data_IF_887426016620
#
_entry.id   IF_887426016620
#
_cell.length_a   1.000
_cell.length_b   1.000
_cell.length_c   1.000
_cell.angle_alpha   90.00
_cell.angle_beta   90.00
_cell.angle_gamma   90.00
#
_symmetry.space_group_name_H-M   'P 1'
#
loop_
_entity.id
_entity.type
_entity.pdbx_description
1 polymer ?
#
# COMPACT_ATOMS: atom_id res chain seq x y z
N UNK A 1 9.48 15.66 -41.72
CA UNK A 1 9.78 15.67 -40.85
C UNK A 1 8.65 16.04 -39.86
N UNK A 2 7.68 16.20 -39.78
CA UNK A 2 6.63 17.47 -39.16
C UNK A 2 6.17 16.77 -38.12
N UNK A 3 6.40 17.23 -37.29
CA UNK A 3 6.35 17.29 -35.53
C UNK A 3 4.45 17.45 -35.36
N UNK A 4 3.49 15.92 -35.09
CA UNK A 4 2.66 17.54 -35.19
C UNK A 4 2.47 18.76 -33.60
N UNK A 5 0.95 19.21 -33.65
CA UNK A 5 1.25 20.20 -32.84
C UNK A 5 1.43 20.04 -31.27
N UNK A 6 2.28 20.60 -30.98
CA UNK A 6 2.48 20.03 -29.10
C UNK A 6 1.87 20.87 -28.69
N UNK A 7 0.58 20.48 -28.09
CA UNK A 7 -0.68 21.11 -27.82
C UNK A 7 -0.98 21.25 -26.18
N UNK A 8 0.41 20.52 -25.17
CA UNK A 8 1.09 21.42 -24.41
C UNK A 8 1.95 22.43 -24.35
N UNK A 9 2.16 23.42 -23.39
CA UNK A 9 3.15 24.28 -23.25
C UNK A 9 3.93 23.98 -22.52
N UNK A 10 4.80 22.55 -22.31
CA UNK A 10 6.10 21.94 -21.72
C UNK A 10 6.23 20.94 -22.67
N UNK A 11 7.72 21.02 -23.27
CA UNK A 11 8.51 20.24 -23.71
C UNK A 11 8.47 18.66 -22.84
N UNK A 12 8.38 17.83 -23.33
CA UNK A 12 8.59 16.57 -22.78
C UNK A 12 9.51 16.31 -21.74
N UNK A 13 10.52 16.41 -21.66
CA UNK A 13 11.30 16.81 -20.82
C UNK A 13 10.65 17.12 -19.35
N UNK A 14 10.07 18.34 -19.61
CA UNK A 14 9.73 19.21 -18.16
C UNK A 14 7.98 18.53 -18.49
N UNK A 15 7.31 18.07 -19.23
CA UNK A 15 6.29 17.07 -18.74
C UNK A 15 6.43 15.90 -17.70
N UNK A 16 7.55 15.12 -18.32
CA UNK A 16 8.05 13.96 -17.45
C UNK A 16 8.68 14.69 -15.99
N UNK A 17 9.39 15.41 -16.04
CA UNK A 17 9.64 15.94 -14.68
C UNK A 17 7.99 16.33 -13.77
N UNK A 18 7.15 16.71 -14.24
CA UNK A 18 6.28 17.19 -13.72
C UNK A 18 5.29 16.75 -13.28
N UNK A 19 5.29 15.15 -13.92
CA UNK A 19 4.44 13.97 -13.92
C UNK A 19 5.24 13.19 -12.77
N UNK A 20 6.17 12.98 -12.80
CA UNK A 20 6.77 12.27 -11.65
C UNK A 20 6.97 13.28 -10.69
N UNK A 21 6.85 14.17 -10.46
CA UNK A 21 6.54 15.49 -8.87
C UNK A 21 5.66 15.16 -8.42
N UNK A 22 4.44 15.45 -9.66
CA UNK A 22 3.36 15.14 -8.99
C UNK A 22 2.81 13.60 -8.35
N UNK A 23 3.63 12.34 -8.98
CA UNK A 23 3.17 11.40 -8.16
C UNK A 23 4.00 11.26 -6.77
N UNK A 24 4.93 12.03 -6.75
CA UNK A 24 6.03 11.48 -5.55
C UNK A 24 5.00 12.49 -4.35
N UNK A 25 4.46 13.75 -4.72
CA UNK A 25 4.16 14.32 -3.98
C UNK A 25 2.30 13.24 -3.21
N UNK A 26 2.07 12.65 -4.82
CA UNK A 26 0.87 11.99 -4.27
C UNK A 26 0.99 10.84 -3.41
N UNK A 27 2.37 10.06 -3.61
CA UNK A 27 2.97 9.12 -2.91
C UNK A 27 2.96 9.64 -1.10
N UNK A 28 3.65 10.89 -0.93
CA UNK A 28 3.82 11.20 0.19
C UNK A 28 2.56 11.77 0.95
N UNK A 29 1.12 12.49 0.46
CA UNK A 29 0.07 12.59 0.65
C UNK A 29 -0.83 11.06 1.65
N UNK A 30 -0.44 10.35 0.31
CA UNK A 30 -0.82 8.71 0.66
C UNK A 30 -0.50 8.22 2.10
N UNK A 31 0.96 8.64 2.39
CA UNK A 31 1.31 8.17 3.62
C UNK A 31 0.74 8.73 4.58
N UNK A 32 0.54 10.26 4.99
CA UNK A 32 0.15 11.16 5.95
C UNK A 32 -1.14 10.43 6.07
N UNK A 33 -1.89 9.89 4.89
CA UNK A 33 -3.19 8.99 5.29
C UNK A 33 -3.23 7.60 5.92
N UNK A 34 -2.05 6.94 5.47
CA UNK A 34 -2.11 5.90 5.92
C UNK A 34 -1.79 5.82 7.82
N UNK A 35 -0.70 6.93 8.01
CA UNK A 35 -0.48 7.29 9.83
C UNK A 35 -1.75 7.60 10.45
N UNK A 36 -2.96 8.61 9.72
CA UNK A 36 -4.09 9.04 10.40
C UNK A 36 -4.91 7.49 10.31
N UNK A 37 -5.09 6.78 9.00
CA UNK A 37 -5.84 5.42 9.41
C UNK A 37 -5.27 4.49 10.63
N UNK A 38 -3.66 4.54 10.41
CA UNK A 38 -2.75 3.08 11.90
C UNK A 38 -3.78 3.48 13.48
N UNK A 39 -4.12 5.21 13.49
CA UNK A 39 -4.58 5.48 14.79
C UNK A 39 -5.77 5.30 15.15
N UNK A 40 -6.73 4.82 14.08
CA UNK A 40 -8.09 4.30 14.02
C UNK A 40 -8.08 2.65 13.98
N UNK A 41 -6.82 2.13 13.62
CA UNK A 41 -6.59 0.73 13.50
C UNK A 41 -6.39 0.00 14.73
N UNK A 42 -7.24 -1.37 15.01
CA UNK A 42 -6.34 -2.36 15.84
C UNK A 42 -4.98 -2.75 15.83
N UNK A 43 -3.91 -2.50 15.54
CA UNK A 43 -2.54 -2.38 15.46
C UNK A 43 -1.79 -3.16 16.57
N UNK A 44 -1.67 -4.49 16.33
CA UNK A 44 -1.20 -5.21 17.31
C UNK A 44 0.00 -4.44 18.17
N UNK A 45 0.85 -3.64 17.25
CA UNK A 45 2.19 -3.12 16.97
C UNK A 45 2.26 -1.79 17.09
N UNK A 46 1.39 -0.70 17.41
CA UNK A 46 1.20 0.49 16.77
C UNK A 46 2.75 1.67 16.70
N UNK A 47 2.83 2.27 15.52
CA UNK A 47 3.76 3.32 15.59
C UNK A 47 4.06 4.21 16.00
N UNK A 48 2.57 4.91 16.05
CA UNK A 48 1.97 6.70 16.59
C UNK A 48 1.34 6.05 17.94
N UNK A 49 1.84 7.78 18.24
CA UNK A 49 0.55 8.01 19.63
C UNK A 49 -0.64 9.05 19.16
N UNK A 50 -1.68 9.08 19.27
CA UNK A 50 -2.81 9.70 18.78
C UNK A 50 -2.52 11.27 19.75
N UNK A 51 -1.78 12.21 18.86
CA UNK A 51 -1.76 13.12 19.46
C UNK A 51 -2.66 14.56 18.75
N UNK A 52 -3.70 14.18 18.01
CA UNK A 52 -4.14 15.52 16.88
C UNK A 52 -6.29 14.14 17.72
N UNK A 53 -6.74 15.17 17.39
CA UNK A 53 -8.08 15.02 17.80
C UNK A 53 -8.79 14.94 16.52
N UNK A 54 -9.96 14.41 16.34
CA UNK A 54 -10.57 13.98 15.19
C UNK A 54 -10.86 14.74 14.33
N UNK A 55 -11.33 16.11 15.01
CA UNK A 55 -11.65 17.70 14.25
C UNK A 55 -10.31 18.00 13.59
N UNK A 56 -9.11 18.03 14.26
CA UNK A 56 -7.88 18.10 13.43
C UNK A 56 -7.33 16.98 11.93
N UNK A 57 -7.52 16.14 12.49
CA UNK A 57 -7.83 15.10 11.01
C UNK A 57 -8.50 15.37 9.99
N UNK A 58 -9.97 15.45 10.49
CA UNK A 58 -10.68 15.46 9.35
C UNK A 58 -10.26 17.24 8.38
N UNK A 59 -9.80 17.94 9.16
CA UNK A 59 -9.12 19.15 8.70
C UNK A 59 -7.68 18.57 7.87
N UNK A 60 -6.98 18.16 8.36
CA UNK A 60 -6.03 17.46 7.03
C UNK A 60 -6.46 16.71 6.10
N UNK A 61 -7.59 15.63 6.20
CA UNK A 61 -8.04 15.22 5.25
C UNK A 61 -8.75 16.10 4.07
N UNK A 62 -9.13 16.98 4.62
CA UNK A 62 -10.15 18.06 3.44
C UNK A 62 -8.37 18.72 2.91
N UNK A 63 -7.64 19.01 3.38
CA UNK A 63 -6.13 19.58 2.97
C UNK A 63 -5.28 18.45 2.05
N UNK A 64 -5.38 17.45 2.31
CA UNK A 64 -5.14 16.58 1.26
C UNK A 64 -5.98 16.41 0.11
N UNK A 65 -7.38 16.35 0.08
CA UNK A 65 -8.30 16.30 -0.95
C UNK A 65 -7.96 17.22 -2.07
N UNK A 66 -7.79 19.25 -1.12
CA UNK A 66 -7.51 20.44 -2.10
C UNK A 66 -6.00 20.22 -2.75
N UNK A 67 -5.26 19.55 -2.27
CA UNK A 67 -3.96 19.08 -2.69
C UNK A 67 -3.64 18.40 -3.86
N UNK A 68 -4.66 17.38 -3.82
CA UNK A 68 -4.84 16.30 -5.10
C UNK A 68 -5.35 16.92 -6.11
N UNK A 69 -6.29 17.69 -5.66
CA UNK A 69 -7.62 18.37 -6.33
C UNK A 69 -6.51 19.40 -7.28
N UNK A 70 -5.66 20.08 -6.80
CA UNK A 70 -4.51 20.74 -7.89
C UNK A 70 -3.57 20.29 -8.29
N UNK A 71 -2.88 19.01 -7.87
CA UNK A 71 -2.11 18.76 -8.74
C UNK A 71 -3.11 17.84 -9.65
N UNK A 72 -3.77 17.53 -10.16
CA UNK A 72 -4.82 16.77 -10.94
C UNK A 72 -5.03 17.92 -12.01
N UNK A 73 -5.75 19.31 -11.65
CA UNK A 73 -6.16 20.29 -12.57
C UNK A 73 -4.89 20.82 -13.52
N UNK A 74 -3.48 20.32 -12.43
CA UNK A 74 -2.72 21.28 -13.08
C UNK A 74 -2.07 20.50 -14.21
N UNK A 75 -2.06 19.06 -13.76
CA UNK A 75 -1.66 17.70 -15.21
C UNK A 75 -2.86 18.23 -16.04
N UNK A 76 -4.14 18.50 -15.81
CA UNK A 76 -5.11 18.56 -17.27
C UNK A 76 -4.81 19.73 -18.01
N UNK A 77 -4.38 20.80 -17.47
CA UNK A 77 -4.22 22.21 -18.26
C UNK A 77 -2.78 22.18 -18.60
N UNK A 78 -2.04 21.36 -18.36
CA UNK A 78 -0.68 21.17 -19.34
C UNK A 78 -1.24 19.81 -20.07
N UNK A 79 -1.64 19.61 -20.23
CA UNK A 79 -2.43 18.13 -21.12
C UNK A 79 -1.37 16.57 -20.75
N UNK A 80 -1.26 16.65 -19.86
CA UNK A 80 -0.33 15.78 -19.21
C UNK A 80 -1.16 14.30 -18.71
N UNK A 81 -1.04 13.25 -19.40
CA UNK A 81 -1.61 11.84 -19.17
C UNK A 81 -0.86 11.30 -17.73
N UNK A 82 -1.87 10.86 -16.17
CA UNK A 82 -1.26 10.38 -16.06
C UNK A 82 -1.17 8.80 -16.83
N UNK A 83 -0.40 8.50 -15.22
CA UNK A 83 -0.28 6.89 -15.46
C UNK A 83 -1.28 6.07 -15.48
N UNK A 84 -1.53 5.14 -16.01
CA UNK A 84 -3.16 4.27 -15.47
C UNK A 84 -2.54 2.85 -14.27
N UNK A 85 -3.15 2.67 -13.13
CA UNK A 85 -2.39 1.92 -12.49
C UNK A 85 -2.56 0.34 -13.06
N UNK A 86 -1.15 0.33 -12.39
CA UNK A 86 -0.52 -1.04 -13.16
C UNK A 86 -0.91 -2.55 -12.48
N UNK A 87 -0.92 -2.12 -11.22
CA UNK A 87 -1.18 -3.08 -10.49
C UNK A 87 -2.12 -3.61 -9.36
N UNK A 88 -3.09 -4.67 -9.68
CA UNK A 88 -4.59 -4.97 -9.45
C UNK A 88 -4.34 -4.80 -8.13
N UNK A 89 -5.31 -4.62 -7.01
CA UNK A 89 -4.85 -4.93 -5.93
C UNK A 89 -4.99 -6.20 -5.08
N UNK A 90 -5.74 -6.78 -5.56
CA UNK A 90 -5.77 -8.59 -5.29
C UNK A 90 -3.93 -8.84 -5.57
N UNK A 91 -4.02 -8.02 -6.40
CA UNK A 91 -1.94 -8.71 -6.63
C UNK A 91 -1.07 -8.19 -5.55
N UNK A 92 -1.45 -6.38 -5.26
CA UNK A 92 -0.62 -6.42 -3.97
C UNK A 92 -1.12 -6.96 -2.74
N UNK A 93 -2.81 -6.96 -2.31
CA UNK A 93 -2.50 -7.96 -0.74
C UNK A 93 -1.85 -9.48 -0.99
N UNK A 94 -1.67 -10.43 -1.95
CA UNK A 94 -1.09 -11.45 -2.76
C UNK A 94 0.14 -11.26 -1.83
N UNK A 95 0.80 -10.34 -2.50
CA UNK A 95 1.96 -10.13 -2.40
C UNK A 95 2.47 -10.06 -0.85
N UNK A 96 1.36 -9.28 0.16
CA UNK A 96 1.79 -8.89 1.38
C UNK A 96 1.26 -10.15 2.03
N UNK A 97 0.57 -11.26 1.70
CA UNK A 97 0.15 -12.52 2.21
C UNK A 97 1.01 -13.50 2.09
N UNK A 98 2.12 -13.14 0.49
CA UNK A 98 3.19 -14.67 1.07
C UNK A 98 4.28 -13.85 1.79
N UNK A 99 4.77 -12.32 2.04
CA UNK A 99 5.51 -11.97 2.76
C UNK A 99 4.98 -12.62 4.67
N UNK A 100 3.99 -12.43 4.86
CA UNK A 100 3.47 -12.74 6.08
C UNK A 100 3.83 -14.42 6.22
N UNK A 101 3.77 -15.40 5.13
CA UNK A 101 4.03 -16.12 4.92
C UNK A 101 5.23 -16.59 5.39
N UNK A 102 6.34 -16.08 4.41
CA UNK A 102 7.77 -16.21 4.90
C UNK A 102 7.84 -15.99 6.71
N UNK A 103 7.67 -14.86 6.97
CA UNK A 103 7.63 -14.28 8.06
C UNK A 103 7.24 -15.40 9.27
N UNK A 104 6.29 -16.03 9.05
CA UNK A 104 5.90 -16.99 10.00
C UNK A 104 6.55 -18.40 10.05
N UNK A 105 7.09 -18.92 8.29
CA UNK A 105 8.18 -19.71 8.27
C UNK A 105 9.64 -19.46 9.13
N UNK A 106 9.84 -17.99 8.89
CA UNK A 106 11.24 -17.76 10.03
C UNK A 106 11.11 -17.46 11.12
N UNK A 107 10.00 -17.59 12.13
CA UNK A 107 9.92 -17.64 13.51
C UNK A 107 9.72 -19.39 13.36
N UNK A 108 9.73 -20.58 13.00
CA UNK A 108 9.72 -21.62 13.59
C UNK A 108 11.14 -22.26 13.81
N UNK A 109 11.25 -22.93 14.63
CA UNK A 109 12.39 -23.33 15.69
C UNK A 109 13.83 -23.82 14.94
N UNK A 110 13.45 -24.07 13.52
CA UNK A 110 14.40 -24.65 13.43
C UNK A 110 15.76 -22.92 12.84
N UNK A 111 14.64 -22.19 12.19
CA UNK A 111 15.40 -20.94 11.57
C UNK A 111 15.78 -20.01 13.09
N UNK A 112 15.31 -20.03 14.36
CA UNK A 112 15.43 -19.28 15.72
C UNK A 112 16.74 -20.29 16.27
N UNK A 113 17.24 -21.28 15.37
CA UNK A 113 18.38 -21.76 16.00
C UNK A 113 19.89 -21.04 15.94
N UNK A 114 19.38 -19.97 14.98
CA UNK A 114 20.63 -18.85 14.81
C UNK A 114 20.92 -18.25 15.72
N UNK A 115 19.75 -17.81 16.81
CA UNK A 115 19.95 -17.01 17.73
C UNK A 115 20.03 -17.60 18.89
N UNK A 116 19.75 -18.60 19.15
CA UNK A 116 20.67 -19.48 20.27
C UNK A 116 19.49 -20.79 20.46
N UNK A 117 19.88 -21.14 21.68
CA UNK A 117 19.25 -23.07 21.88
C UNK A 117 17.77 -22.32 22.44
N UNK A 118 16.71 -23.28 21.49
CA UNK A 118 15.27 -22.63 21.62
C UNK A 118 15.27 -24.05 22.49
N UNK A 119 14.69 -23.81 23.39
CA UNK A 119 13.59 -24.99 24.34
C UNK A 119 12.69 -26.16 23.81
N UNK A 120 12.42 -27.18 24.34
CA UNK A 120 11.25 -27.74 23.66
C UNK A 120 9.81 -27.11 23.78
N UNK A 121 9.66 -26.68 25.02
CA UNK A 121 8.49 -26.00 25.00
C UNK A 121 8.71 -24.85 24.11
N UNK A 122 9.09 -24.18 24.18
CA UNK A 122 9.18 -23.14 23.14
C UNK A 122 9.27 -23.18 21.42
N UNK A 123 9.85 -24.19 21.24
CA UNK A 123 9.89 -24.74 19.86
C UNK A 123 8.43 -25.35 19.48
N UNK A 124 7.48 -26.16 20.39
CA UNK A 124 6.54 -26.29 20.39
C UNK A 124 5.30 -25.33 20.12
N UNK A 125 5.45 -24.09 20.78
CA UNK A 125 4.52 -23.24 21.19
C UNK A 125 4.90 -22.62 19.53
N UNK A 126 6.16 -21.62 19.08
CA UNK A 126 6.61 -21.24 17.75
C UNK A 126 5.66 -22.15 16.61
N UNK A 127 6.08 -23.35 16.61
CA UNK A 127 5.45 -24.26 15.78
C UNK A 127 3.49 -23.96 15.36
N UNK A 128 3.35 -23.86 16.53
CA UNK A 128 1.79 -24.00 17.00
C UNK A 128 1.48 -22.16 16.64
N UNK A 129 2.18 -21.08 16.45
CA UNK A 129 1.65 -20.18 16.42
C UNK A 129 2.46 -19.72 14.85
N UNK A 130 3.17 -20.33 14.36
CA UNK A 130 3.87 -19.95 13.00
C UNK A 130 2.70 -20.57 12.15
N UNK A 131 2.25 -22.13 12.55
CA UNK A 131 0.70 -23.25 11.96
C UNK A 131 -0.52 -21.97 11.62
N UNK A 132 -0.61 -21.45 12.73
CA UNK A 132 -2.21 -20.27 12.64
C UNK A 132 -1.71 -19.38 11.64
N UNK A 133 -0.63 -18.47 11.70
CA UNK A 133 -0.27 -17.38 11.02
C UNK A 133 -0.52 -18.16 9.32
N UNK A 134 0.24 -19.13 8.97
CA UNK A 134 0.00 -19.55 8.03
C UNK A 134 -1.12 -19.73 7.27
N UNK A 135 -2.23 -20.41 8.32
CA UNK A 135 -3.46 -21.17 8.11
C UNK A 135 -4.13 -19.72 7.57
N UNK A 136 -4.45 -18.83 8.31
CA UNK A 136 -5.09 -17.79 8.37
C UNK A 136 -4.23 -17.14 7.12
N UNK A 137 -3.44 -16.92 6.47
CA UNK A 137 -2.44 -16.50 5.54
C UNK A 137 -2.97 -17.29 4.21
N UNK A 138 -3.49 -17.91 4.32
CA UNK A 138 -4.20 -19.39 3.21
C UNK A 138 -5.45 -18.81 2.84
N UNK A 139 -6.23 -19.18 3.96
CA UNK A 139 -7.83 -18.73 3.90
C UNK A 139 -8.03 -17.75 3.60
N UNK A 140 -6.84 -16.36 3.59
CA UNK A 140 -7.45 -15.22 3.21
C UNK A 140 -7.00 -14.81 1.29
N UNK A 141 -6.12 -15.99 1.21
CA UNK A 141 -5.59 -16.04 -0.32
C UNK A 141 -6.86 -16.78 -1.08
N UNK A 142 -7.33 -17.95 -0.59
CA UNK A 142 -8.16 -18.34 -1.07
C UNK A 142 -9.61 -17.21 -1.37
N UNK A 143 -9.93 -16.70 -0.68
CA UNK A 143 -11.15 -15.97 -0.53
C UNK A 143 -10.78 -14.78 -1.58
N UNK A 144 -9.70 -13.99 -1.87
CA UNK A 144 -9.44 -13.22 -3.00
C UNK A 144 -9.25 -13.74 -4.31
N UNK A 145 -8.74 -15.14 -4.69
CA UNK A 145 -8.84 -16.24 -5.69
C UNK A 145 -9.99 -16.43 -6.26
N UNK A 146 -11.24 -16.85 -5.05
CA UNK A 146 -12.50 -17.22 -5.46
C UNK A 146 -13.23 -16.23 -5.54
N UNK A 147 -13.50 -15.28 -5.29
CA UNK A 147 -13.89 -13.85 -5.63
C UNK A 147 -13.32 -12.98 -6.62
N UNK A 148 -12.45 -12.75 -7.27
CA UNK A 148 -11.81 -12.64 -8.05
C UNK A 148 -12.84 -12.32 -9.60
N UNK A 149 -13.07 -13.47 -9.94
CA UNK A 149 -14.19 -13.31 -10.84
C UNK A 149 -15.47 -12.67 -10.54
N UNK A 150 -16.01 -12.45 -9.73
CA UNK A 150 -17.50 -11.57 -10.07
C UNK A 150 -17.85 -10.57 -10.13
N UNK A 151 -16.62 -9.55 -10.37
CA UNK A 151 -16.84 -8.00 -11.07
C UNK A 151 -16.39 -7.61 -12.09
N UNK A 152 -16.25 -8.59 -13.51
CA UNK A 152 -16.47 -7.98 -14.98
C UNK A 152 -17.38 -8.51 -15.52
N UNK A 153 -18.52 -8.07 -15.45
CA UNK A 153 -19.41 -7.91 -16.07
C UNK A 153 -20.54 -6.32 -15.66
N UNK A 154 -19.78 -5.56 -16.41
CA UNK A 154 -20.63 -4.24 -16.59
C UNK A 154 -19.88 -3.14 -16.92
N UNK A 155 -20.23 -3.07 -18.27
CA UNK A 155 -19.73 -1.91 -18.99
C UNK A 155 -21.27 -1.83 -20.34
#
# INVERSE_FOLDING_TARGET
>A
MTTPPDDSPLNENQQRRLRGTCEHIDRILSEIENILNETGSEAAFPSYIPDITAAQQRVVEDYIAGVRVQLTRTLDRQKILKNPPAIPISRAIRSRLYSIDIAAEEIKPRHMRGFGKVSKTAATELNIFAGELQEKAIELHEYIENNAGSRECKL
#
